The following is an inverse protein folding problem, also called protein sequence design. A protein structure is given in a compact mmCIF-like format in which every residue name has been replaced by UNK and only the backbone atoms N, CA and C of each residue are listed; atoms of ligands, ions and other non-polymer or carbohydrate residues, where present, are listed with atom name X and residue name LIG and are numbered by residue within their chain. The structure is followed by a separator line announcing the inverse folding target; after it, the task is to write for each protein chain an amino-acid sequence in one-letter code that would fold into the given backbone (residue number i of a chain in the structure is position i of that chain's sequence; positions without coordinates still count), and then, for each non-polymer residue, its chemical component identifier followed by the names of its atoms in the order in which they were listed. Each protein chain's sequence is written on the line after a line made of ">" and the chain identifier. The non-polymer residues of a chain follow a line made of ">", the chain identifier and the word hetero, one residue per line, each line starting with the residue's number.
data_IF_043893409871
#
_entry.id   IF_043893409871
#
_cell.length_a   1.000
_cell.length_b   1.000
_cell.length_c   1.000
_cell.angle_alpha   90.00
_cell.angle_beta   90.00
_cell.angle_gamma   90.00
#
_symmetry.space_group_name_H-M   'P 1'
#
loop_
_entity.id
_entity.type
_entity.pdbx_description
1 polymer ?
#
# COMPACT_ATOMS: atom_id res chain seq x y z
N UNK A 1 -7.05 9.56 -12.82
CA UNK A 1 -8.57 8.85 -12.13
C UNK A 1 -8.01 9.51 -10.64
N UNK A 2 -7.10 10.18 -9.65
CA UNK A 2 -6.36 10.59 -8.78
C UNK A 2 -7.52 11.85 -8.86
N UNK A 3 -7.17 13.05 -9.73
CA UNK A 3 -7.88 13.97 -9.99
C UNK A 3 -9.35 13.88 -9.99
N UNK A 4 -9.83 12.93 -10.81
CA UNK A 4 -11.30 12.99 -10.74
C UNK A 4 -11.84 12.66 -9.31
N UNK A 5 -11.05 11.74 -8.77
CA UNK A 5 -11.47 11.11 -7.20
C UNK A 5 -11.65 12.37 -6.32
N UNK A 6 -10.58 13.05 -6.59
CA UNK A 6 -10.49 14.52 -5.68
C UNK A 6 -11.45 15.18 -5.98
N UNK A 7 -11.92 15.28 -6.99
CA UNK A 7 -12.86 16.67 -7.42
C UNK A 7 -14.22 16.24 -6.73
N UNK A 8 -14.38 14.87 -6.89
CA UNK A 8 -15.41 14.38 -6.17
C UNK A 8 -15.53 14.58 -4.97
N UNK A 9 -15.12 13.95 -4.05
CA UNK A 9 -14.89 13.89 -2.75
C UNK A 9 -15.07 15.21 -2.52
N UNK A 10 -14.13 16.12 -3.15
CA UNK A 10 -14.20 17.75 -2.25
C UNK A 10 -15.32 18.12 -2.84
N UNK A 11 -16.32 17.80 -3.84
CA UNK A 11 -17.72 18.64 -4.18
C UNK A 11 -18.61 17.80 -3.11
N UNK A 12 -18.26 16.24 -2.22
CA UNK A 12 -19.24 15.52 -1.56
C UNK A 12 -19.09 16.43 0.23
N UNK A 13 -18.01 16.61 0.56
CA UNK A 13 -17.60 17.19 1.43
C UNK A 13 -17.69 18.83 1.80
N UNK A 14 -18.12 19.53 1.26
CA UNK A 14 -18.32 20.60 1.09
C UNK A 14 -16.88 21.42 1.70
N UNK A 15 -16.86 22.94 1.04
CA UNK A 15 -15.36 23.47 1.33
C UNK A 15 -15.64 23.91 2.48
N UNK A 16 -16.24 23.83 3.57
CA UNK A 16 -15.92 24.60 4.92
C UNK A 16 -15.11 23.51 5.94
N UNK A 17 -15.23 22.18 5.42
CA UNK A 17 -14.50 21.33 6.41
C UNK A 17 -12.85 20.95 6.36
N UNK A 18 -12.62 21.48 4.90
CA UNK A 18 -11.52 20.98 4.49
C UNK A 18 -10.45 22.20 4.75
N UNK A 19 -11.02 23.53 4.95
CA UNK A 19 -10.02 24.53 5.54
C UNK A 19 -9.72 24.89 6.76
N UNK A 20 -11.00 24.48 7.62
CA UNK A 20 -10.79 24.34 8.68
C UNK A 20 -9.93 23.34 9.67
N UNK A 21 -9.68 22.10 8.66
CA UNK A 21 -8.39 21.14 9.71
C UNK A 21 -7.36 20.48 8.32
N UNK A 22 -7.28 21.45 7.76
CA UNK A 22 -6.00 21.41 7.18
C UNK A 22 -4.61 20.84 7.77
N UNK A 23 -3.92 19.89 7.15
CA UNK A 23 -2.74 19.91 8.18
C UNK A 23 -1.63 20.65 7.78
N UNK A 24 -1.29 21.58 8.47
CA UNK A 24 -0.15 22.07 8.16
C UNK A 24 1.00 21.57 8.27
N UNK A 25 1.30 20.43 8.87
CA UNK A 25 2.61 19.82 8.37
C UNK A 25 2.65 19.28 7.37
N UNK A 26 1.64 18.59 6.89
CA UNK A 26 1.57 17.73 5.67
C UNK A 26 1.76 19.00 4.67
N UNK A 27 1.01 19.62 4.79
CA UNK A 27 1.44 21.42 3.48
C UNK A 27 2.86 21.04 3.48
N UNK A 28 3.63 21.04 4.82
CA UNK A 28 4.80 21.96 5.46
C UNK A 28 5.76 20.87 4.17
N UNK A 29 5.62 19.67 4.44
CA UNK A 29 6.34 18.41 3.87
C UNK A 29 6.15 18.48 2.12
N UNK A 30 4.79 18.89 1.96
CA UNK A 30 4.96 18.74 0.69
C UNK A 30 5.31 19.96 -0.36
N UNK A 31 5.30 20.99 0.73
CA UNK A 31 5.79 22.24 -0.37
C UNK A 31 7.80 22.29 0.10
N UNK A 32 8.51 21.53 0.67
CA UNK A 32 9.62 20.88 1.10
C UNK A 32 9.75 20.28 -0.14
N UNK A 33 8.93 19.26 -0.62
CA UNK A 33 9.84 17.98 -1.89
C UNK A 33 9.13 18.99 -2.76
N UNK A 34 8.48 19.73 -3.16
CA UNK A 34 8.45 20.54 -4.29
C UNK A 34 9.64 21.26 -4.22
N UNK A 35 9.69 22.18 -3.31
CA UNK A 35 10.90 23.35 -3.25
C UNK A 35 12.36 22.19 -3.85
N UNK A 36 12.61 21.03 -3.00
CA UNK A 36 14.20 20.28 -3.23
C UNK A 36 13.96 20.09 -4.53
N UNK A 37 12.83 19.81 -5.42
CA UNK A 37 13.46 19.53 -6.99
C UNK A 37 14.02 20.93 -7.83
N UNK A 38 14.43 21.66 -6.87
CA UNK A 38 15.12 23.10 -7.60
C UNK A 38 16.64 22.75 -7.64
N UNK A 39 17.13 21.73 -6.87
CA UNK A 39 18.48 21.13 -6.46
C UNK A 39 18.60 20.09 -6.60
N UNK A 40 17.94 19.03 -7.16
CA UNK A 40 17.87 17.82 -7.56
C UNK A 40 18.92 17.02 -9.00
N UNK A 41 19.16 16.21 -8.31
CA UNK A 41 20.00 15.91 -9.68
C UNK A 41 19.92 15.55 -11.26
N UNK A 42 18.05 15.15 -10.85
CA UNK A 42 17.02 14.70 -11.75
C UNK A 42 16.06 15.73 -11.93
N UNK A 43 15.65 16.58 -12.05
CA UNK A 43 14.91 17.55 -11.91
C UNK A 43 13.38 17.12 -12.28
N UNK A 44 13.44 16.77 -13.37
CA UNK A 44 12.31 15.99 -14.14
C UNK A 44 11.65 15.16 -13.46
N UNK A 45 12.27 13.94 -13.21
CA UNK A 45 11.57 12.95 -12.46
C UNK A 45 11.20 13.14 -10.97
N UNK A 46 11.94 14.34 -10.39
CA UNK A 46 11.66 14.76 -8.56
C UNK A 46 10.29 15.68 -8.72
N UNK A 47 10.40 16.42 -10.15
CA UNK A 47 8.59 17.07 -10.10
C UNK A 47 8.21 15.67 -10.09
N UNK A 48 7.83 15.08 -11.55
CA UNK A 48 7.17 13.46 -11.51
C UNK A 48 6.53 12.80 -10.24
N UNK A 49 7.48 12.92 -9.17
CA UNK A 49 7.24 12.23 -7.86
C UNK A 49 6.70 13.16 -7.18
N UNK A 50 6.68 14.48 -7.09
CA UNK A 50 6.24 15.77 -6.25
C UNK A 50 4.59 15.84 -7.20
N UNK A 51 4.53 15.75 -7.73
CA UNK A 51 3.05 15.45 -8.48
C UNK A 51 1.86 15.04 -7.88
N UNK A 52 2.87 13.56 -8.12
CA UNK A 52 2.15 12.10 -7.49
C UNK A 52 1.82 11.93 -6.35
N UNK A 53 2.72 12.69 -5.35
CA UNK A 53 2.79 13.24 -3.90
C UNK A 53 1.79 13.77 -3.67
N UNK A 54 2.24 15.06 -3.96
CA UNK A 54 0.51 16.12 -4.08
C UNK A 54 -0.67 15.14 -4.43
N UNK A 55 -0.91 14.68 -5.21
CA UNK A 55 -2.22 13.94 -5.55
C UNK A 55 -2.47 13.28 -4.60
N UNK A 56 -1.76 11.98 -4.12
CA UNK A 56 -1.99 11.27 -3.03
C UNK A 56 -2.41 11.78 -1.65
N UNK A 57 -1.72 12.69 -1.64
CA UNK A 57 -2.04 13.87 0.20
C UNK A 57 -3.52 14.51 -0.38
N UNK A 58 -3.61 15.23 -1.37
CA UNK A 58 -4.70 15.68 -1.44
C UNK A 58 -6.08 14.83 -1.56
N UNK A 59 -5.92 13.12 -1.98
CA UNK A 59 -6.99 12.47 -2.22
C UNK A 59 -6.94 11.76 -0.44
N UNK A 60 -5.91 11.69 0.17
CA UNK A 60 -6.00 11.05 1.61
C UNK A 60 -6.58 12.25 2.50
N UNK A 61 -6.42 13.57 2.36
CA UNK A 61 -7.15 14.56 3.56
C UNK A 61 -8.43 14.21 3.02
N UNK A 62 -9.06 14.12 1.96
CA UNK A 62 -10.39 14.72 1.01
C UNK A 62 -11.06 13.05 1.69
N UNK A 63 -10.41 11.84 1.85
CA UNK A 63 -11.22 10.57 2.36
C UNK A 63 -11.21 10.97 3.48
N UNK A 64 -10.09 10.84 4.13
CA UNK A 64 -10.18 11.22 5.79
C UNK A 64 -11.06 12.50 6.40
N UNK A 65 -11.21 13.22 5.61
CA UNK A 65 -12.50 14.38 6.14
C UNK A 65 -13.98 13.77 5.54
N UNK A 66 -13.74 13.51 4.65
CA UNK A 66 -15.07 12.83 3.77
C UNK A 66 -15.92 11.70 4.77
N UNK A 67 -15.07 10.16 5.07
CA UNK A 67 -15.78 9.46 5.93
C UNK A 67 -15.49 9.78 7.42
N UNK A 68 -16.43 9.06 8.19
CA UNK A 68 -16.36 8.74 9.46
C UNK A 68 -15.48 7.62 9.70
N UNK A 69 -14.98 7.40 10.89
CA UNK A 69 -13.50 6.70 11.63
C UNK A 69 -14.14 5.21 10.98
N UNK A 70 -15.38 4.90 11.57
CA UNK A 70 -15.59 3.79 11.44
C UNK A 70 -15.42 3.20 9.85
N UNK A 71 -16.23 3.96 9.08
CA UNK A 71 -16.00 3.44 7.54
C UNK A 71 -15.19 3.64 6.49
N UNK A 72 -13.85 4.54 7.20
CA UNK A 72 -12.53 4.36 7.05
C UNK A 72 -11.79 3.10 6.87
N UNK A 73 -12.30 2.62 8.29
CA UNK A 73 -11.54 1.42 8.79
C UNK A 73 -12.01 0.32 7.82
N UNK A 74 -13.12 0.21 7.62
CA UNK A 74 -14.02 -0.69 7.19
C UNK A 74 -13.47 -0.72 5.99
N UNK A 75 -13.14 0.47 4.73
CA UNK A 75 -12.79 0.40 3.92
C UNK A 75 -11.23 0.51 3.60
N UNK A 76 -10.63 0.27 4.42
CA UNK A 76 -8.70 0.27 4.71
C UNK A 76 -8.94 -1.50 4.90
N UNK A 77 -9.08 -1.80 6.07
CA UNK A 77 -9.93 -3.87 6.15
C UNK A 77 -10.12 -4.26 4.33
N UNK A 78 -11.07 -3.77 3.81
CA UNK A 78 -11.33 -4.17 2.86
C UNK A 78 -10.45 -4.32 1.70
N UNK A 79 -9.53 -2.94 1.24
CA UNK A 79 -8.39 -2.64 0.05
C UNK A 79 -7.23 -3.46 0.79
N UNK A 80 -6.74 -3.48 1.99
CA UNK A 80 -5.86 -4.43 2.39
C UNK A 80 -5.78 -6.24 2.41
N UNK A 81 -7.09 -6.50 2.36
CA UNK A 81 -7.69 -8.11 2.09
C UNK A 81 -7.52 -7.95 0.83
N UNK A 82 -7.80 -6.90 -0.01
CA UNK A 82 -7.89 -7.42 -1.52
C UNK A 82 -6.51 -7.19 -2.23
N UNK A 83 -5.52 -6.24 -1.29
CA UNK A 83 -4.19 -6.64 -2.10
C UNK A 83 -3.28 -7.68 -1.41
N UNK A 84 -3.65 -8.20 -0.47
CA UNK A 84 -3.08 -9.77 0.55
C UNK A 84 -3.55 -10.52 -0.48
N UNK A 85 -4.75 -10.70 -0.52
CA UNK A 85 -5.83 -12.21 -1.38
C UNK A 85 -4.87 -11.53 -2.74
N UNK A 86 -5.12 -10.72 -3.51
CA UNK A 86 -4.48 -11.00 -5.00
C UNK A 86 -2.65 -11.16 -5.23
N UNK A 87 -2.27 -10.50 -3.64
CA UNK A 87 -0.80 -10.99 -3.77
C UNK A 87 -0.43 -12.81 -3.61
N UNK A 88 -1.40 -13.46 -3.01
CA UNK A 88 -1.59 -14.48 -2.94
C UNK A 88 -1.34 -15.43 -4.21
N UNK A 89 -3.10 -14.77 -5.11
CA UNK A 89 -3.35 -15.44 -6.22
C UNK A 89 -1.71 -15.26 -7.00
N UNK A 90 -1.22 -14.15 -6.99
CA UNK A 90 0.01 -13.91 -8.23
C UNK A 90 0.87 -14.61 -7.92
N UNK A 91 1.67 -14.84 -5.90
CA UNK A 91 2.72 -15.67 -6.33
C UNK A 91 2.49 -16.79 -6.32
N UNK A 92 1.07 -17.55 -6.05
CA UNK A 92 0.95 -19.03 -6.58
C UNK A 92 0.77 -19.04 -8.20
N UNK A 93 -0.24 -18.31 -8.68
CA UNK A 93 0.55 -18.05 -10.60
C UNK A 93 2.01 -18.22 -10.83
N UNK A 94 2.56 -17.22 -10.57
CA UNK A 94 4.24 -17.01 -11.05
C UNK A 94 4.51 -18.37 -10.50
N UNK A 95 4.52 -19.18 -9.53
CA UNK A 95 4.97 -20.43 -8.99
C UNK A 95 4.59 -21.71 -9.86
N UNK A 96 2.95 -21.86 -10.00
CA UNK A 96 2.90 -23.35 -10.52
C UNK A 96 2.60 -22.73 -12.03
N UNK A 97 2.42 -21.87 -12.41
CA UNK A 97 2.51 -21.78 -14.16
C UNK A 97 3.79 -21.02 -14.69
N UNK A 98 4.43 -19.88 -13.96
CA UNK A 98 5.49 -19.29 -13.92
C UNK A 98 6.45 -20.35 -14.65
N UNK A 99 7.12 -19.42 -16.34
CA UNK A 99 8.09 -20.19 -16.01
C UNK A 99 9.59 -19.48 -15.41
N UNK A 100 9.36 -18.62 -14.99
CA UNK A 100 10.37 -17.84 -14.24
C UNK A 100 10.04 -16.14 -13.38
N UNK A 101 10.89 -15.09 -12.92
CA UNK A 101 10.30 -13.89 -11.99
C UNK A 101 9.30 -13.55 -13.50
N UNK A 102 8.35 -12.81 -12.87
CA UNK A 102 7.74 -11.89 -13.62
C UNK A 102 8.62 -10.51 -13.54
N UNK A 103 8.22 -9.81 -14.55
CA UNK A 103 8.88 -8.23 -15.28
C UNK A 103 7.60 -7.56 -14.88
N UNK A 104 7.60 -5.87 -14.61
CA UNK A 104 6.41 -5.83 -14.82
C UNK A 104 6.34 -4.90 -16.35
N UNK A 105 4.69 -4.81 -16.71
CA UNK A 105 4.51 -4.72 -18.10
C UNK A 105 5.34 -3.73 -18.63
N UNK A 106 5.79 -2.78 -18.26
CA UNK A 106 6.90 -1.83 -18.64
C UNK A 106 8.22 -1.97 -18.93
N UNK A 107 8.45 -3.30 -18.39
CA UNK A 107 10.14 -3.61 -18.77
C UNK A 107 9.77 -4.96 -19.44
N UNK A 108 8.50 -5.54 -20.52
CA UNK A 108 8.27 -6.52 -21.22
C UNK A 108 8.95 -6.16 -22.92
N UNK A 109 10.36 -7.35 -22.88
CA UNK A 109 11.03 -6.90 -23.93
C UNK A 109 12.39 -6.16 -23.72
N UNK A 110 12.53 -6.42 -22.65
CA UNK A 110 13.81 -5.33 -22.47
C UNK A 110 14.79 -6.44 -22.11
N UNK A 111 14.65 -8.04 -22.25
CA UNK A 111 15.68 -8.99 -22.26
C UNK A 111 16.05 -9.45 -20.63
N UNK A 112 17.15 -9.70 -20.21
CA UNK A 112 17.57 -10.14 -19.02
C UNK A 112 17.52 -8.97 -18.05
N UNK A 113 16.49 -8.80 -16.83
CA UNK A 113 16.91 -7.49 -15.96
C UNK A 113 17.67 -8.26 -14.79
N UNK A 114 17.85 -6.96 -13.98
CA UNK A 114 18.69 -7.64 -12.37
C UNK A 114 17.53 -7.88 -11.61
N UNK A 115 17.83 -8.72 -10.69
CA UNK A 115 16.86 -9.38 -10.15
C UNK A 115 15.95 -8.29 -8.91
N UNK A 116 16.12 -7.18 -8.98
CA UNK A 116 15.68 -6.18 -8.30
C UNK A 116 14.94 -5.06 -9.50
N UNK A 117 14.97 -5.84 -9.98
CA UNK A 117 13.31 -5.24 -11.59
C UNK A 117 12.31 -6.41 -11.30
N UNK A 118 12.29 -7.62 -11.05
CA UNK A 118 11.16 -8.17 -11.12
C UNK A 118 10.15 -7.82 -10.29
N UNK A 119 9.06 -7.92 -10.91
CA UNK A 119 7.25 -7.61 -9.61
C UNK A 119 7.89 -8.87 -8.93
N UNK A 120 7.53 -10.21 -9.21
CA UNK A 120 7.40 -11.52 -8.42
C UNK A 120 8.47 -12.58 -8.99
N UNK A 121 9.01 -12.81 -8.11
CA UNK A 121 9.98 -13.56 -8.64
C UNK A 121 9.49 -15.07 -8.20
N UNK A 122 8.38 -15.48 -7.75
CA UNK A 122 7.77 -17.01 -7.86
C UNK A 122 8.70 -17.85 -6.86
N UNK A 123 8.93 -16.94 -5.84
CA UNK A 123 9.79 -17.56 -4.70
C UNK A 123 8.96 -18.66 -3.83
N UNK A 124 7.65 -18.47 -3.71
CA UNK A 124 6.79 -19.02 -2.86
C UNK A 124 6.86 -20.60 -2.30
N UNK A 125 6.89 -21.17 -3.44
CA UNK A 125 7.42 -22.89 -2.96
C UNK A 125 8.96 -23.02 -3.05
N UNK A 126 9.95 -22.19 -2.88
CA UNK A 126 11.04 -22.37 -2.79
C UNK A 126 11.33 -21.84 -1.47
N UNK A 127 10.51 -20.97 -0.61
CA UNK A 127 10.97 -20.37 0.35
C UNK A 127 11.70 -19.20 0.43
N UNK A 128 11.56 -18.49 -1.12
CA UNK A 128 12.40 -17.36 -0.93
C UNK A 128 10.65 -16.27 -0.48
N UNK A 129 11.54 -14.94 -0.48
CA UNK A 129 10.68 -13.86 -0.22
C UNK A 129 9.70 -13.51 -0.77
N UNK A 130 8.18 -13.52 -0.40
CA UNK A 130 7.54 -12.97 -1.51
C UNK A 130 7.27 -11.67 -1.84
N UNK A 131 7.18 -11.04 -3.01
CA UNK A 131 7.19 -9.58 -3.09
C UNK A 131 5.45 -9.09 -3.37
N UNK A 132 4.87 -9.69 -3.74
CA UNK A 132 3.08 -9.88 -4.24
C UNK A 132 2.66 -9.03 -5.11
N UNK A 133 1.48 -8.33 -4.74
CA UNK A 133 0.96 -7.01 -5.42
C UNK A 133 1.96 -5.72 -5.77
N UNK A 134 1.97 -5.37 -4.42
CA UNK A 134 3.25 -4.47 -4.01
C UNK A 134 4.57 -4.27 -5.26
N UNK A 135 4.55 -5.55 -5.53
CA UNK A 135 6.39 -5.73 -6.03
C UNK A 135 7.35 -5.68 -5.45
N UNK A 136 6.95 -5.50 -3.60
CA UNK A 136 8.01 -5.20 -3.12
C UNK A 136 7.29 -5.73 -1.80
N UNK A 137 8.32 -6.56 -1.00
CA UNK A 137 8.49 -7.71 0.09
C UNK A 137 7.79 -6.58 1.31
N UNK A 138 8.62 -5.17 1.41
CA UNK A 138 8.39 -4.87 2.52
C UNK A 138 7.24 -3.33 2.39
N UNK A 139 6.57 -3.20 1.71
CA UNK A 139 4.90 -2.75 1.65
C UNK A 139 4.27 -3.94 2.27
N UNK A 140 4.48 -4.91 0.99
CA UNK A 140 3.13 -5.87 1.53
C UNK A 140 3.70 -6.57 2.96
N UNK A 141 4.39 -7.05 3.57
CA UNK A 141 4.78 -7.24 5.10
C UNK A 141 4.08 -5.57 5.82
N UNK A 142 3.97 -4.59 5.65
CA UNK A 142 3.80 -3.20 6.00
C UNK A 142 2.36 -3.52 6.12
N UNK A 143 1.61 -3.60 4.86
CA UNK A 143 0.54 -3.79 4.46
C UNK A 143 -0.68 -4.95 5.87
N UNK A 144 0.41 -6.17 5.37
CA UNK A 144 -0.39 -7.04 6.54
C UNK A 144 -0.28 -6.86 7.87
N UNK A 145 0.88 -6.19 8.10
CA UNK A 145 0.96 -5.15 9.67
C UNK A 145 -0.74 -4.70 9.65
N UNK A 146 -0.96 -3.78 9.01
CA UNK A 146 -1.83 -2.57 9.30
C UNK A 146 -3.27 -3.75 9.33
N UNK A 147 -3.44 -4.32 8.42
CA UNK A 147 -4.86 -5.20 8.23
C UNK A 147 -4.37 -5.83 9.53
N UNK A 148 -3.93 -6.55 10.39
CA UNK A 148 -3.95 -7.34 11.89
C UNK A 148 -4.43 -6.15 13.04
N UNK A 149 -3.85 -4.65 12.82
CA UNK A 149 -4.07 -3.90 13.58
C UNK A 149 -5.23 -4.04 13.34
N UNK A 150 -5.78 -3.29 12.51
CA UNK A 150 -7.03 -3.02 12.18
C UNK A 150 -8.05 -3.90 12.28
N UNK A 151 -7.73 -4.95 11.85
CA UNK A 151 -8.44 -6.45 12.14
C UNK A 151 -9.36 -6.62 14.18
N UNK A 152 -7.68 -6.88 14.44
CA UNK A 152 -7.79 -6.52 15.87
C UNK A 152 -8.86 -5.49 16.20
N UNK A 153 -8.54 -4.45 16.15
CA UNK A 153 -9.54 -2.88 16.77
C UNK A 153 -10.47 -3.44 16.52
N UNK A 154 -11.38 -3.78 15.57
CA UNK A 154 -12.47 -3.81 14.92
C UNK A 154 -13.38 -4.92 15.41
N UNK A 155 -12.20 -6.06 16.05
CA UNK A 155 -13.02 -7.30 16.74
C UNK A 155 -13.10 -6.87 17.75
N UNK A 156 -12.43 -6.02 18.85
CA UNK A 156 -12.33 -5.63 20.06
C UNK A 156 -14.13 -4.46 19.85
N UNK A 157 -14.48 -4.08 19.17
CA UNK A 157 -15.32 -3.46 18.85
C UNK A 157 -16.72 -3.90 18.48
N UNK A 158 -16.91 -4.71 17.79
CA UNK A 158 -17.55 -5.58 17.22
C UNK A 158 -18.07 -6.61 17.84
N UNK A 159 -17.17 -7.80 18.02
CA UNK A 159 -17.12 -8.81 17.88
C UNK A 159 -17.53 -9.91 16.99
N UNK A 160 -17.58 -9.32 15.55
CA UNK A 160 -17.62 -10.11 14.37
C UNK A 160 -17.22 -10.97 14.14
N UNK A 161 -17.56 -12.05 13.45
CA UNK A 161 -17.39 -13.58 12.90
C UNK A 161 -15.88 -13.93 13.24
N UNK A 162 -15.67 -14.63 14.61
CA UNK A 162 -14.56 -14.88 14.93
C UNK A 162 -13.59 -15.73 13.68
N UNK A 163 -13.99 -16.76 13.13
CA UNK A 163 -13.73 -17.37 11.82
C UNK A 163 -12.41 -16.67 10.98
N UNK A 164 -13.25 -15.81 11.09
CA UNK A 164 -13.61 -14.75 9.00
C UNK A 164 -12.05 -14.10 9.93
N UNK A 165 -12.10 -13.26 10.96
CA UNK A 165 -10.70 -12.91 11.66
C UNK A 165 -9.92 -13.62 11.76
N UNK A 166 -9.69 -14.72 12.42
CA UNK A 166 -8.74 -15.84 12.94
C UNK A 166 -8.27 -16.17 11.16
N UNK A 167 -8.96 -16.37 10.14
CA UNK A 167 -8.24 -17.01 8.60
C UNK A 167 -7.55 -15.44 8.46
N UNK A 168 -7.96 -14.46 8.70
CA UNK A 168 -7.47 -13.36 7.73
C UNK A 168 -5.83 -12.83 8.84
N UNK A 169 -6.03 -13.26 10.20
CA UNK A 169 -5.01 -12.80 11.00
C UNK A 169 -4.15 -13.75 10.39
N UNK A 170 -4.49 -15.13 10.33
CA UNK A 170 -3.52 -16.52 9.69
C UNK A 170 -2.96 -15.33 8.62
N UNK A 171 -3.56 -14.97 7.28
CA UNK A 171 -3.16 -15.07 6.42
C UNK A 171 -1.83 -13.59 6.73
N UNK A 172 -2.42 -12.81 7.43
CA UNK A 172 -1.43 -11.50 7.60
C UNK A 172 -0.41 -12.39 8.05
N UNK A 173 -0.39 -13.61 9.14
CA UNK A 173 1.14 -14.00 9.94
C UNK A 173 1.99 -14.55 8.96
N UNK A 174 0.80 -15.24 7.79
CA UNK A 174 1.83 -16.18 6.63
C UNK A 174 3.05 -14.90 5.82
N UNK A 175 1.64 -14.03 5.44
CA UNK A 175 2.83 -12.98 5.08
C UNK A 175 3.90 -12.17 5.34
N UNK A 176 3.90 -12.05 6.94
CA UNK A 176 4.99 -11.10 7.74
C UNK A 176 5.97 -12.19 7.83
N UNK A 177 5.80 -13.30 7.87
CA UNK A 177 6.54 -14.70 7.66
C UNK A 177 7.38 -14.85 6.38
N UNK A 178 6.87 -15.37 5.15
CA UNK A 178 7.10 -15.11 3.76
C UNK A 178 7.77 -14.17 3.16
N UNK A 179 7.61 -12.75 3.51
CA UNK A 179 8.18 -11.59 3.10
C UNK A 179 9.61 -11.41 3.47
N UNK A 180 9.43 -11.93 4.94
CA UNK A 180 11.24 -12.38 5.56
C UNK A 180 11.47 -10.48 5.51
N UNK A 181 10.52 -9.87 5.86
CA UNK A 181 11.14 -8.50 6.11
C UNK A 181 11.34 -7.97 7.74
N UNK A 182 12.77 -7.76 7.49
CA UNK A 182 13.42 -7.31 8.59
C UNK A 182 13.38 -5.97 9.40
N UNK A 183 12.73 -5.29 8.22
CA UNK A 183 12.24 -3.69 8.75
C UNK A 183 10.68 -4.03 9.37
N UNK A 184 10.15 -4.81 8.95
CA UNK A 184 8.90 -4.60 9.91
C UNK A 184 9.20 -6.24 10.94
N UNK A 185 9.72 -6.75 10.65
CA UNK A 185 10.19 -7.91 12.49
C UNK A 185 10.85 -6.98 13.09
N UNK A 186 11.57 -5.48 12.90
CA UNK A 186 12.15 -4.67 14.15
C UNK A 186 11.10 -4.21 14.63
N UNK A 187 10.09 -3.37 13.92
CA UNK A 187 8.52 -2.67 14.27
C UNK A 187 7.66 -3.68 14.80
N UNK A 188 8.05 -4.55 15.26
CA UNK A 188 6.97 -5.65 15.88
C UNK A 188 7.78 -5.84 17.13
N UNK A 189 8.76 -5.79 17.26
CA UNK A 189 9.53 -6.42 18.93
C UNK A 189 10.13 -4.98 19.75
N UNK A 190 10.04 -3.74 19.25
CA UNK A 190 10.21 -2.82 19.45
C UNK A 190 8.90 -1.53 20.43
#
# INVERSE_FOLDING_TARGET
>A
ILLVSFVVLFRISGRSLLLRRFPTTTCLFVAWCALSCAWSVAPLLSAEYTVLSVSLTLVSIAVAVALPLTELVGALILAFQWIIGSSFILEALVAFFGHGPLAPPIMWGRGLLPASYYWIDGMLLKGGPIQGFPGNRNPLAFVALLLAVCLILRYMQTKRSRLATCLWLGACGGVLLLTQSATVALSTVG
#
